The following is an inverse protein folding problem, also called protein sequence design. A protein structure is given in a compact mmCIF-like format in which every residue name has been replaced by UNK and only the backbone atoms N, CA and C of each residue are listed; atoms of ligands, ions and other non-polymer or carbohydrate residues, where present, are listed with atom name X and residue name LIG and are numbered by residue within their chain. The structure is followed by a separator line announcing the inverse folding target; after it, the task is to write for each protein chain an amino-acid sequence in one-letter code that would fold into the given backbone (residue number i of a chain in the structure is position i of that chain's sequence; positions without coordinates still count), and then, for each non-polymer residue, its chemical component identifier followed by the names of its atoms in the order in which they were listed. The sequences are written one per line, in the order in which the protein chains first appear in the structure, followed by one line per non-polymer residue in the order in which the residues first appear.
data_IF_587219808613
#
_entry.id   IF_587219808613
#
_cell.length_a   1.000
_cell.length_b   1.000
_cell.length_c   1.000
_cell.angle_alpha   90.00
_cell.angle_beta   90.00
_cell.angle_gamma   90.00
#
_symmetry.space_group_name_H-M   'P 1'
#
loop_
_entity.id
_entity.type
_entity.pdbx_description
1 polymer ?
#
# COMPACT_ATOMS: atom_id res chain seq x y z
N UNK A 1 -3.87 -12.11 -9.51
CA UNK A 1 -2.99 -12.92 -9.96
C UNK A 1 -3.85 -13.18 -11.91
N UNK A 2 -3.24 -13.10 -12.66
CA UNK A 2 -3.52 -13.52 -13.93
C UNK A 2 -2.85 -14.70 -14.60
N UNK A 3 -3.66 -15.85 -14.66
CA UNK A 3 -3.47 -17.28 -15.19
C UNK A 3 -2.81 -16.87 -16.28
N UNK A 4 -1.83 -17.95 -16.91
CA UNK A 4 -1.33 -17.63 -18.43
C UNK A 4 -1.39 -18.90 -18.60
N UNK A 5 -2.57 -19.34 -19.87
CA UNK A 5 -2.70 -20.37 -20.46
C UNK A 5 -1.43 -21.01 -21.39
N UNK A 6 -1.73 -22.68 -21.01
CA UNK A 6 -0.65 -23.43 -21.97
C UNK A 6 -0.13 -23.06 -23.18
N UNK A 7 -1.42 -22.17 -23.85
CA UNK A 7 -1.02 -21.73 -25.32
C UNK A 7 -0.83 -19.96 -24.80
N UNK A 8 -0.04 -19.74 -24.12
CA UNK A 8 0.22 -18.28 -24.03
C UNK A 8 -0.63 -17.21 -23.72
N UNK A 9 -1.86 -17.62 -23.91
CA UNK A 9 -3.35 -16.24 -23.63
C UNK A 9 -3.38 -16.19 -22.05
N UNK A 10 -3.82 -15.02 -22.22
CA UNK A 10 -3.81 -14.47 -20.54
C UNK A 10 -5.43 -15.24 -20.09
N UNK A 11 -5.65 -15.91 -18.63
CA UNK A 11 -6.95 -16.46 -18.31
C UNK A 11 -7.40 -15.47 -17.46
N UNK A 12 -8.65 -15.77 -16.82
CA UNK A 12 -9.38 -14.60 -15.76
C UNK A 12 -8.50 -14.12 -14.87
N UNK A 13 -8.74 -12.86 -14.97
CA UNK A 13 -7.80 -11.79 -14.16
C UNK A 13 -8.97 -12.06 -12.69
N UNK A 14 -8.47 -12.56 -11.68
CA UNK A 14 -8.96 -12.35 -9.97
C UNK A 14 -8.30 -11.67 -9.24
N UNK A 15 -8.59 -10.55 -8.51
CA UNK A 15 -8.11 -9.88 -7.33
C UNK A 15 -8.24 -10.89 -6.47
N UNK A 16 -6.89 -10.55 -5.09
CA UNK A 16 -6.55 -10.89 -3.91
C UNK A 16 -7.78 -9.91 -3.07
N UNK A 17 -7.96 -8.78 -3.19
CA UNK A 17 -8.94 -7.44 -2.99
C UNK A 17 -9.82 -7.02 -4.29
N UNK A 18 -11.11 -7.33 -4.32
CA UNK A 18 -11.62 -6.63 -5.45
C UNK A 18 -12.28 -5.80 -5.23
N UNK A 19 -12.42 -4.24 -5.82
CA UNK A 19 -13.90 -3.25 -5.29
C UNK A 19 -13.71 -2.55 -4.59
N UNK A 20 -12.89 -2.83 -3.48
CA UNK A 20 -12.74 -2.66 -1.77
C UNK A 20 -11.92 -0.92 -1.58
N UNK A 21 -12.92 0.26 -2.17
CA UNK A 21 -12.29 1.47 -1.98
C UNK A 21 -12.36 2.24 -0.32
N UNK A 22 -13.24 1.60 0.12
CA UNK A 22 -12.84 1.94 1.47
C UNK A 22 -11.65 1.37 2.48
N UNK A 23 -10.78 -0.06 1.87
CA UNK A 23 -9.58 -0.37 2.16
C UNK A 23 -8.46 -0.25 1.49
N UNK A 24 -8.70 0.04 -0.03
CA UNK A 24 -7.80 0.36 -0.79
C UNK A 24 -8.02 1.34 -2.20
N UNK A 25 -8.89 2.63 -1.55
CA UNK A 25 -9.50 3.50 -2.43
C UNK A 25 -7.92 4.33 -2.64
N UNK A 26 -6.92 4.40 -3.48
CA UNK A 26 -5.88 5.38 -3.36
C UNK A 26 -5.16 4.10 -3.05
N UNK A 27 -4.66 3.01 -3.18
CA UNK A 27 -3.61 2.23 -2.95
C UNK A 27 -2.33 2.25 -4.21
N UNK A 28 -1.07 2.82 -3.64
CA UNK A 28 0.04 3.36 -4.22
C UNK A 28 1.51 2.11 -4.57
N UNK A 29 2.17 2.09 -3.23
CA UNK A 29 2.82 1.00 -3.15
C UNK A 29 2.51 -0.06 -2.31
N UNK A 30 3.44 -1.34 -2.44
CA UNK A 30 3.06 -2.24 -1.40
C UNK A 30 4.69 -2.64 -1.61
N UNK A 31 4.82 -3.55 -0.12
CA UNK A 31 5.92 -4.39 -0.12
C UNK A 31 5.40 -5.65 0.44
N UNK A 32 6.26 -6.84 0.65
CA UNK A 32 5.91 -8.12 1.10
C UNK A 32 6.55 -8.61 1.86
N UNK A 33 5.19 -9.02 3.26
CA UNK A 33 5.80 -9.14 4.72
C UNK A 33 6.57 -10.77 4.91
N UNK A 34 6.92 -10.61 5.86
CA UNK A 34 7.45 -12.29 6.19
C UNK A 34 6.66 -13.60 6.38
N UNK A 35 5.49 -13.18 6.56
CA UNK A 35 4.15 -14.27 6.91
C UNK A 35 3.75 -14.66 5.87
N UNK A 36 3.72 -13.23 4.59
CA UNK A 36 3.56 -13.60 3.01
C UNK A 36 2.42 -12.75 2.96
N UNK A 37 1.61 -11.82 3.43
CA UNK A 37 0.69 -10.82 3.69
C UNK A 37 1.98 -9.77 3.02
N UNK A 38 0.57 -8.52 2.39
CA UNK A 38 1.16 -7.49 2.02
C UNK A 38 0.92 -6.50 3.02
N UNK A 39 2.07 -5.29 3.07
CA UNK A 39 1.75 -3.63 3.58
C UNK A 39 1.92 -3.18 2.51
N UNK A 40 0.43 -2.54 2.04
CA UNK A 40 0.18 -1.17 0.99
C UNK A 40 0.10 -0.04 2.03
N UNK A 41 0.61 1.26 0.97
CA UNK A 41 0.25 2.18 1.47
C UNK A 41 -0.55 2.70 0.77
N UNK A 42 -1.97 3.56 1.33
CA UNK A 42 -2.86 3.29 0.82
C UNK A 42 -3.24 5.55 0.67
N UNK A 43 -2.79 5.97 -0.21
CA UNK A 43 -2.05 7.50 -0.26
C UNK A 43 -3.13 8.32 -0.27
N UNK A 44 -4.20 8.14 -0.87
CA UNK A 44 -5.76 9.13 -0.37
C UNK A 44 -6.15 9.20 1.01
N UNK A 45 -5.95 7.85 1.53
CA UNK A 45 -6.68 7.65 2.68
C UNK A 45 -5.72 8.02 3.58
N UNK A 46 -4.61 8.25 3.84
CA UNK A 46 -3.07 8.66 4.88
C UNK A 46 -2.66 7.18 5.24
N UNK A 47 -2.66 6.28 4.99
CA UNK A 47 -3.16 5.04 5.88
C UNK A 47 -2.15 3.54 5.24
N UNK A 48 -1.38 2.86 6.07
CA UNK A 48 -1.46 1.80 5.61
C UNK A 48 -1.92 0.41 5.66
N UNK A 49 -1.96 -0.35 5.11
CA UNK A 49 -3.07 -1.71 5.20
C UNK A 49 -2.07 -2.60 5.15
N UNK A 50 -2.69 -3.79 5.97
CA UNK A 50 -2.44 -5.30 5.35
C UNK A 50 -3.29 -5.92 4.95
N UNK A 51 -3.03 -6.77 4.05
CA UNK A 51 -3.78 -7.30 3.03
C UNK A 51 -3.32 -8.64 3.39
N UNK A 52 -3.95 -9.63 3.80
CA UNK A 52 -3.72 -11.24 3.43
C UNK A 52 -4.23 -11.82 2.29
N UNK A 53 -3.28 -13.23 2.76
CA UNK A 53 -3.17 -13.77 1.31
C UNK A 53 -4.91 -14.36 0.85
N UNK A 54 -6.00 -13.98 1.63
CA UNK A 54 -7.09 -14.86 1.51
C UNK A 54 -8.32 -13.53 0.88
N UNK A 55 -7.35 -12.00 0.94
CA UNK A 55 -7.83 -10.75 0.92
C UNK A 55 -8.47 -10.09 1.93
N UNK A 56 -8.31 -10.33 3.25
CA UNK A 56 -8.60 -9.52 4.88
C UNK A 56 -7.79 -8.52 4.99
N UNK A 57 -8.53 -7.30 4.51
CA UNK A 57 -7.86 -6.17 4.77
C UNK A 57 -7.89 -5.55 6.34
N UNK A 58 -6.77 -5.05 6.90
CA UNK A 58 -6.60 -4.52 7.97
C UNK A 58 -5.64 -3.42 8.30
N UNK A 59 -6.55 -2.41 8.90
CA UNK A 59 -5.85 -0.98 9.09
C UNK A 59 -4.42 -1.16 9.72
N UNK A 60 -3.17 -1.02 9.72
CA UNK A 60 -2.00 -1.09 10.74
C UNK A 60 -1.59 0.29 10.97
N UNK A 61 -1.98 1.29 10.28
CA UNK A 61 -1.61 2.52 10.91
C UNK A 61 -2.38 4.04 9.77
N UNK A 62 -3.29 4.58 10.75
CA UNK A 62 -4.48 5.43 9.73
C UNK A 62 -3.61 7.35 10.51
N UNK A 63 -3.27 7.86 9.51
CA UNK A 63 -3.17 9.50 9.69
C UNK A 63 -1.56 9.62 10.64
N UNK A 64 -1.17 10.33 11.00
CA UNK A 64 -0.31 10.94 11.72
C UNK A 64 0.59 11.68 11.41
N UNK A 65 1.66 10.92 11.18
CA UNK A 65 2.82 11.46 10.04
C UNK A 65 2.72 11.23 8.46
N UNK A 66 1.50 9.93 8.44
CA UNK A 66 1.65 9.45 6.98
C UNK A 66 1.08 11.23 6.40
N UNK A 67 1.70 11.36 5.23
CA UNK A 67 1.16 12.31 4.37
C UNK A 67 0.91 11.75 2.58
N UNK A 68 0.45 11.49 1.90
CA UNK A 68 0.21 10.54 0.92
C UNK A 68 1.22 9.85 0.66
N UNK A 69 1.62 8.71 1.96
CA UNK A 69 2.58 7.75 1.69
C UNK A 69 2.59 6.95 -0.32
N UNK A 70 3.48 6.64 -0.52
CA UNK A 70 3.51 6.01 -1.70
C UNK A 70 4.36 4.56 -1.82
N UNK A 71 5.49 4.90 -1.31
CA UNK A 71 6.66 3.70 -1.95
C UNK A 71 6.76 3.18 0.19
N UNK A 72 6.81 2.05 0.00
CA UNK A 72 7.47 0.89 0.46
C UNK A 72 8.62 0.03 0.58
N UNK A 73 9.06 -0.32 1.67
CA UNK A 73 10.55 -1.07 1.03
C UNK A 73 10.87 -1.63 2.78
N UNK A 74 11.19 -2.73 2.70
CA UNK A 74 11.95 -3.70 4.50
C UNK A 74 12.97 -3.61 4.35
N UNK A 75 13.60 -3.44 5.59
CA UNK A 75 15.00 -3.20 5.54
C UNK A 75 15.32 -4.17 7.14
N UNK A 76 15.88 -5.32 7.21
CA UNK A 76 15.96 -5.47 8.43
C UNK A 76 14.62 -5.98 9.26
N UNK A 77 14.48 -4.80 10.33
CA UNK A 77 13.29 -5.41 11.10
C UNK A 77 12.54 -4.37 11.04
N UNK A 78 12.72 -3.44 9.76
CA UNK A 78 12.30 -2.13 9.58
C UNK A 78 11.19 -2.01 8.16
N UNK A 79 10.25 -1.59 8.00
CA UNK A 79 9.03 -1.25 6.69
C UNK A 79 9.67 0.54 6.76
N UNK A 80 9.97 0.86 5.95
CA UNK A 80 10.45 2.25 5.22
C UNK A 80 9.28 2.14 4.23
N UNK A 81 8.55 3.80 4.63
CA UNK A 81 7.24 4.52 3.51
C UNK A 81 8.06 6.13 2.80
N UNK A 82 7.95 5.85 2.09
CA UNK A 82 7.85 7.11 1.27
C UNK A 82 6.37 8.09 1.64
N UNK A 83 7.16 9.02 1.99
CA UNK A 83 5.75 10.43 2.02
C UNK A 83 5.98 11.27 0.88
N UNK A 84 4.66 10.87 0.06
CA UNK A 84 4.99 11.83 -1.63
C UNK A 84 4.54 13.21 -1.17
N UNK A 85 3.37 13.18 0.16
CA UNK A 85 2.72 14.47 0.63
C UNK A 85 2.18 14.66 -1.23
N UNK A 86 1.82 14.89 -2.03
CA UNK A 86 1.27 15.34 -3.31
C UNK A 86 -0.20 16.27 -3.10
N UNK A 87 -1.06 15.33 -2.03
CA UNK A 87 -1.89 15.77 -1.81
C UNK A 87 -2.11 17.37 -1.35
N UNK A 88 -1.47 17.74 -0.51
CA UNK A 88 -1.53 18.72 0.08
C UNK A 88 -0.54 19.67 -0.07
N UNK A 89 0.64 19.13 -1.05
CA UNK A 89 1.51 20.06 -1.83
C UNK A 89 0.68 20.65 -3.03
N UNK A 90 0.45 20.08 -3.88
CA UNK A 90 -0.87 20.41 -4.56
C UNK A 90 -2.02 21.56 -4.33
N UNK A 91 -2.13 21.31 -3.30
CA UNK A 91 -3.37 22.19 -2.64
C UNK A 91 -2.95 23.58 -2.12
N UNK A 92 -0.82 23.54 -1.70
CA UNK A 92 -0.71 24.91 -1.42
C UNK A 92 -0.56 24.66 -0.26
N UNK A 93 -1.09 23.34 0.59
CA UNK A 93 -0.97 23.62 2.10
C UNK A 93 0.86 22.97 2.42
N UNK A 94 0.93 23.00 3.99
CA UNK A 94 2.10 22.37 4.62
C UNK A 94 1.73 20.86 4.35
N UNK A 95 2.85 20.45 3.30
CA UNK A 95 3.31 19.40 3.08
C UNK A 95 4.25 18.73 3.70
N UNK A 96 4.21 17.68 3.97
CA UNK A 96 5.98 16.87 5.09
C UNK A 96 5.97 15.52 4.13
N UNK A 97 6.72 15.71 2.69
CA UNK A 97 7.57 14.82 2.29
C UNK A 97 8.58 13.96 3.42
N UNK A 98 9.00 13.08 3.37
CA UNK A 98 10.08 12.22 3.70
C UNK A 98 9.78 10.93 3.45
N UNK A 99 10.99 10.42 4.31
CA UNK A 99 11.08 8.92 4.32
C UNK A 99 10.85 8.08 5.76
N UNK A 100 9.49 7.75 5.89
CA UNK A 100 9.60 7.16 7.63
C UNK A 100 10.15 6.51 7.99
N UNK A 101 10.22 5.75 8.97
CA UNK A 101 10.55 4.32 9.67
C UNK A 101 10.06 4.03 10.46
N UNK A 102 8.85 2.69 10.36
CA UNK A 102 8.13 1.21 10.71
C UNK A 102 9.11 0.74 11.69
N UNK A 103 8.97 0.62 12.82
CA UNK A 103 9.27 -0.85 13.39
C UNK A 103 8.12 -1.48 13.67
N UNK A 104 8.28 -2.99 13.57
CA UNK A 104 7.50 -3.55 14.44
C UNK A 104 7.77 -3.85 15.63
#
# INVERSE_FOLDING_TARGET
ELPINADGTPGALRGIVEHDCAALGGADGLTRQADGSFLVAVNRQDKLVRVDADGTTTDVLVGGELDFPASLGESGDATYVTNFALNRASAGESSQPGLLRLRR
#
